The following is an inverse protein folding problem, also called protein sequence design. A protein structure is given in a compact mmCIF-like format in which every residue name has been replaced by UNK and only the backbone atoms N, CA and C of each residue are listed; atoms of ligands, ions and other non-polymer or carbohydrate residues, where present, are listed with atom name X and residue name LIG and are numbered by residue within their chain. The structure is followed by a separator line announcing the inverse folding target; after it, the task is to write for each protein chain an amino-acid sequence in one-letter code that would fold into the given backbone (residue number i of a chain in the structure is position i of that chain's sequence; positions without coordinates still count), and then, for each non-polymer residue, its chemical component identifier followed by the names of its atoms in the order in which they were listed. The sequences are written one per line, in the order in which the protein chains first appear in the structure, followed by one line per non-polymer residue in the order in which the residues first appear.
data_IF_264150139469
#
_entry.id   IF_264150139469
#
_cell.length_a   1.000
_cell.length_b   1.000
_cell.length_c   1.000
_cell.angle_alpha   90.00
_cell.angle_beta   90.00
_cell.angle_gamma   90.00
#
_symmetry.space_group_name_H-M   'P 1'
#
loop_
_entity.id
_entity.type
_entity.pdbx_description
1 polymer ?
#
# COMPACT_ATOMS: atom_id res chain seq x y z
N UNK A 1 -4.41 16.94 -20.91
CA UNK A 1 -4.29 17.94 -19.83
C UNK A 1 -3.00 18.26 -19.78
N UNK A 2 -2.70 19.54 -20.11
CA UNK A 2 -0.90 19.41 -19.40
C UNK A 2 -0.91 20.33 -18.03
N UNK A 3 0.10 20.77 -17.86
CA UNK A 3 0.62 21.13 -16.43
C UNK A 3 0.07 22.36 -16.56
N UNK A 4 -0.91 22.97 -15.76
CA UNK A 4 -1.09 24.11 -15.69
C UNK A 4 -2.22 24.63 -16.65
N UNK A 5 -2.90 23.56 -17.45
CA UNK A 5 -4.13 23.89 -18.28
C UNK A 5 -5.06 23.68 -17.80
N UNK A 6 -6.18 24.74 -18.24
CA UNK A 6 -8.02 24.60 -17.65
C UNK A 6 -8.41 24.04 -18.82
N UNK A 7 -9.47 22.88 -18.84
CA UNK A 7 -10.18 22.96 -20.39
C UNK A 7 -11.39 23.26 -19.92
N UNK A 8 -12.43 23.87 -20.62
CA UNK A 8 -13.88 24.32 -20.38
C UNK A 8 -14.48 23.47 -21.47
N UNK A 9 -15.67 22.86 -20.82
CA UNK A 9 -16.20 22.32 -21.60
C UNK A 9 -17.65 22.93 -21.76
N UNK A 10 -18.07 23.48 -22.57
CA UNK A 10 -19.20 24.20 -22.87
C UNK A 10 -19.99 23.91 -24.29
N UNK A 11 -21.17 23.74 -24.36
CA UNK A 11 -22.33 24.05 -25.26
C UNK A 11 -21.71 23.01 -26.38
N UNK A 12 -21.38 21.57 -25.93
CA UNK A 12 -20.33 20.67 -26.52
C UNK A 12 -18.88 21.00 -27.57
N UNK A 13 -18.75 22.15 -26.99
CA UNK A 13 -17.43 23.05 -27.65
C UNK A 13 -16.37 22.61 -26.00
N UNK A 14 -15.20 22.31 -26.64
CA UNK A 14 -13.48 22.22 -25.75
C UNK A 14 -12.91 23.45 -25.94
N UNK A 15 -13.03 24.26 -25.27
CA UNK A 15 -11.69 25.19 -24.92
C UNK A 15 -10.68 25.44 -23.91
N UNK A 16 -9.39 25.47 -24.59
CA UNK A 16 -7.94 25.00 -23.40
C UNK A 16 -7.22 26.39 -23.24
N UNK A 17 -7.03 26.58 -21.99
CA UNK A 17 -6.33 28.32 -21.76
C UNK A 17 -5.17 27.58 -20.72
N UNK A 18 -4.42 28.39 -20.42
CA UNK A 18 -3.11 28.38 -19.58
C UNK A 18 -3.21 29.51 -18.80
N UNK A 19 -4.20 30.10 -17.97
CA UNK A 19 -4.21 31.19 -17.34
C UNK A 19 -3.02 31.57 -15.69
N UNK A 20 -2.27 30.43 -16.23
CA UNK A 20 -1.14 30.51 -14.73
C UNK A 20 -0.19 30.43 -15.21
N UNK A 21 1.13 30.90 -15.01
CA UNK A 21 2.36 31.24 -15.26
C UNK A 21 3.16 29.91 -15.54
N UNK A 22 4.20 29.21 -16.01
CA UNK A 22 4.76 28.09 -15.67
C UNK A 22 5.42 28.13 -14.19
N UNK A 23 5.37 27.01 -13.56
CA UNK A 23 6.35 27.00 -12.52
C UNK A 23 7.00 25.26 -12.35
N UNK A 24 7.91 25.67 -11.52
CA UNK A 24 8.80 23.88 -11.52
C UNK A 24 7.50 22.74 -10.86
N UNK A 25 7.55 22.11 -12.00
CA UNK A 25 6.57 20.97 -11.04
C UNK A 25 7.21 20.34 -10.16
N UNK A 26 6.59 19.90 -9.18
CA UNK A 26 6.86 19.45 -7.55
C UNK A 26 5.68 18.39 -7.64
N UNK A 27 5.97 17.09 -7.76
CA UNK A 27 5.49 16.08 -8.34
C UNK A 27 5.61 15.52 -6.15
N UNK A 28 3.96 15.01 -5.52
CA UNK A 28 3.91 14.54 -4.71
C UNK A 28 4.08 13.53 -4.37
N UNK A 29 5.12 12.92 -3.30
CA UNK A 29 5.56 11.75 -3.32
C UNK A 29 4.34 10.79 -3.02
N UNK A 30 3.96 11.30 -2.62
CA UNK A 30 1.97 10.55 -1.94
C UNK A 30 1.16 9.76 -3.03
N UNK A 31 1.83 9.86 -4.17
CA UNK A 31 1.46 9.44 -5.67
C UNK A 31 2.33 8.10 -5.89
N UNK A 32 3.85 8.18 -5.70
CA UNK A 32 4.31 7.04 -5.78
C UNK A 32 4.22 6.10 -5.07
N UNK A 33 3.84 6.73 -3.28
CA UNK A 33 3.65 5.37 -2.60
C UNK A 33 2.40 4.38 -2.64
N UNK A 34 1.22 5.58 -1.96
CA UNK A 34 -0.45 4.83 -2.26
C UNK A 34 -1.68 5.71 -3.19
N UNK A 35 -1.36 6.81 -3.57
CA UNK A 35 -2.08 7.12 -4.38
C UNK A 35 -2.79 7.01 -5.83
N UNK A 36 -1.13 7.13 -6.54
CA UNK A 36 -1.45 6.63 -8.00
C UNK A 36 -1.84 5.20 -8.14
N UNK A 37 -2.69 4.94 -9.62
CA UNK A 37 -3.13 3.60 -9.90
C UNK A 37 -1.99 2.91 -10.23
N UNK A 38 -1.85 1.16 -9.84
CA UNK A 38 -0.22 0.66 -9.70
C UNK A 38 -0.23 0.66 -11.27
N UNK A 39 -0.49 1.22 -12.43
CA UNK A 39 -0.74 1.24 -13.97
C UNK A 39 -0.40 2.24 -14.18
N UNK A 40 -0.63 3.58 -13.38
CA UNK A 40 -0.10 4.85 -14.27
C UNK A 40 1.47 5.23 -14.18
N UNK A 41 1.19 5.90 -15.40
CA UNK A 41 2.78 5.95 -15.51
C UNK A 41 3.36 7.42 -14.60
N UNK A 42 4.21 7.51 -13.94
CA UNK A 42 5.05 8.18 -13.19
C UNK A 42 6.47 8.58 -13.61
N UNK A 43 6.61 9.34 -13.79
CA UNK A 43 8.42 9.97 -14.70
C UNK A 43 9.27 8.35 -15.39
N UNK A 44 7.95 8.38 -16.28
CA UNK A 44 8.53 7.03 -17.05
C UNK A 44 8.36 5.95 -17.04
N UNK A 45 8.12 5.25 -15.59
CA UNK A 45 7.77 4.08 -14.70
C UNK A 45 6.35 4.21 -14.71
N UNK A 46 5.98 2.80 -14.41
CA UNK A 46 4.70 2.39 -13.54
C UNK A 46 5.00 3.19 -11.88
N UNK A 47 3.49 3.15 -11.48
CA UNK A 47 3.67 3.18 -10.02
C UNK A 47 4.20 1.71 -9.03
N UNK A 48 3.87 0.70 -10.07
CA UNK A 48 4.27 -0.51 -9.72
C UNK A 48 4.98 -0.55 -9.50
N UNK A 49 6.29 0.04 -10.65
CA UNK A 49 7.54 -0.76 -10.64
C UNK A 49 8.54 0.45 -9.50
N UNK A 50 8.01 1.98 -9.15
CA UNK A 50 8.09 2.72 -7.86
C UNK A 50 8.02 1.78 -6.49
N UNK A 51 6.73 1.09 -6.28
CA UNK A 51 6.36 0.40 -5.11
C UNK A 51 7.30 -0.52 -4.91
N UNK A 52 7.47 -1.74 -6.07
CA UNK A 52 8.62 -2.63 -5.97
C UNK A 52 9.99 -2.10 -5.64
N UNK A 53 10.54 -1.44 -6.64
CA UNK A 53 11.39 -1.02 -5.83
C UNK A 53 11.87 -0.24 -4.43
N UNK A 54 10.55 0.53 -4.08
CA UNK A 54 10.88 1.10 -2.54
C UNK A 54 10.87 -0.51 -1.62
N UNK A 55 9.85 -1.96 -2.01
CA UNK A 55 10.45 -2.89 -1.55
C UNK A 55 11.76 -3.50 -1.21
N UNK A 56 12.24 -3.22 -2.65
CA UNK A 56 13.54 -4.06 -3.07
C UNK A 56 14.43 -2.95 -1.97
N UNK A 57 14.85 -1.87 -1.74
CA UNK A 57 15.70 -0.74 -0.83
C UNK A 57 15.42 -1.59 0.59
N UNK A 58 13.91 -1.44 0.86
CA UNK A 58 13.65 -1.87 2.32
C UNK A 58 13.91 -3.04 2.62
N UNK A 59 14.57 -4.07 1.75
CA UNK A 59 15.39 -5.00 1.89
C UNK A 59 16.45 -5.25 1.83
N UNK A 60 16.80 -4.17 1.22
CA UNK A 60 18.56 -4.44 1.37
C UNK A 60 19.00 -3.62 3.26
N UNK A 61 18.39 -3.09 3.62
CA UNK A 61 18.05 -2.60 5.33
C UNK A 61 17.28 -3.49 6.12
N UNK A 62 17.12 -4.82 6.14
CA UNK A 62 16.86 -5.78 6.35
C UNK A 62 17.50 -6.44 7.20
N UNK A 63 17.73 -6.92 8.50
CA UNK A 63 18.71 -7.54 9.28
C UNK A 63 17.65 -8.77 10.09
N UNK A 64 16.58 -8.89 9.51
CA UNK A 64 15.29 -10.05 10.25
C UNK A 64 15.19 -11.02 9.25
N UNK A 65 15.59 -12.12 10.11
CA UNK A 65 15.15 -13.31 9.44
C UNK A 65 13.59 -13.66 9.65
N UNK A 66 13.22 -14.73 8.54
CA UNK A 66 11.59 -15.00 8.48
C UNK A 66 11.72 -15.73 7.52
N UNK A 67 10.37 -16.77 7.89
CA UNK A 67 9.84 -17.41 6.94
C UNK A 67 9.04 -17.49 5.84
N UNK A 68 8.30 -16.40 5.72
CA UNK A 68 7.53 -15.66 4.89
C UNK A 68 7.01 -14.33 4.91
N UNK A 69 7.08 -13.50 3.39
CA UNK A 69 6.68 -12.07 3.84
C UNK A 69 5.27 -12.20 3.17
N UNK A 70 4.55 -11.26 4.22
CA UNK A 70 2.85 -10.77 3.55
C UNK A 70 3.03 -9.46 3.33
N UNK A 71 2.13 -9.15 2.52
CA UNK A 71 1.46 -8.11 2.20
C UNK A 71 0.50 -7.65 2.86
N UNK A 72 -0.18 -6.02 3.40
CA UNK A 72 -1.05 -5.42 3.59
C UNK A 72 -1.89 -5.31 2.17
N UNK A 73 -2.63 -5.87 1.81
CA UNK A 73 -3.42 -5.83 1.14
C UNK A 73 -4.31 -4.64 0.61
N UNK A 74 -4.31 -4.00 -0.46
CA UNK A 74 -3.98 -4.19 -1.51
C UNK A 74 -2.46 -3.65 -2.29
N UNK A 75 -2.22 -2.30 -0.90
CA UNK A 75 -0.97 -1.20 -1.11
C UNK A 75 0.62 -1.75 -0.55
N UNK A 76 0.16 -2.85 0.40
CA UNK A 76 1.69 -3.22 0.30
C UNK A 76 1.66 -4.08 -0.63
N UNK A 77 1.13 -4.60 -1.27
CA UNK A 77 1.54 -5.87 -2.75
C UNK A 77 2.70 -5.71 -3.02
N UNK A 78 2.94 -4.63 -4.10
CA UNK A 78 4.18 -4.56 -4.74
C UNK A 78 5.23 -4.31 -4.37
N UNK A 79 5.49 -3.68 -3.12
CA UNK A 79 6.82 -3.63 -2.30
C UNK A 79 7.03 -4.80 -1.54
N UNK A 80 5.65 -5.52 -1.21
CA UNK A 80 5.92 -6.76 -0.34
C UNK A 80 6.46 -8.14 -1.21
N UNK A 81 6.40 -7.45 -2.58
CA UNK A 81 6.97 -8.23 -3.94
C UNK A 81 7.92 -8.27 -4.45
N UNK A 82 8.61 -6.92 -4.23
CA UNK A 82 9.84 -6.46 -4.67
C UNK A 82 10.95 -6.91 -3.45
N UNK A 83 10.48 -6.66 -2.28
CA UNK A 83 11.11 -7.07 -0.54
C UNK A 83 11.56 -8.64 -0.87
N UNK A 84 10.41 -9.30 -1.04
CA UNK A 84 10.56 -10.68 -1.25
C UNK A 84 11.62 -11.41 -2.09
N UNK A 85 11.48 -10.78 -3.13
CA UNK A 85 12.44 -11.31 -4.34
C UNK A 85 13.91 -10.81 -3.90
N UNK A 86 13.90 -9.95 -3.58
CA UNK A 86 15.89 -9.59 -3.38
C UNK A 86 16.13 -10.31 -2.23
N UNK A 87 15.50 -10.74 -1.16
CA UNK A 87 15.76 -11.67 -0.21
C UNK A 87 15.74 -13.30 -0.44
N UNK A 88 14.93 -13.48 -2.03
CA UNK A 88 14.68 -15.05 -2.29
C UNK A 88 13.77 -15.54 -1.02
N UNK A 89 12.86 -15.09 -0.43
CA UNK A 89 11.69 -15.04 0.24
C UNK A 89 10.74 -15.75 -0.37
N UNK A 90 10.02 -16.20 0.45
CA UNK A 90 8.51 -16.65 0.02
C UNK A 90 7.60 -15.16 0.37
N UNK A 91 7.36 -15.08 -0.73
CA UNK A 91 6.06 -13.88 -0.35
C UNK A 91 4.41 -14.73 -0.87
N UNK A 92 3.76 -14.46 0.47
CA UNK A 92 2.60 -15.58 0.46
C UNK A 92 1.19 -14.45 0.91
N UNK A 93 0.11 -14.45 0.45
CA UNK A 93 -0.91 -13.96 0.83
C UNK A 93 -1.82 -14.54 2.39
N UNK A 94 -0.81 -13.26 3.28
CA UNK A 94 -1.19 -14.32 4.66
C UNK A 94 -2.09 -13.47 5.19
N UNK A 95 -2.71 -12.12 4.59
CA UNK A 95 -4.00 -11.40 4.41
C UNK A 95 -4.77 -11.58 3.06
N UNK A 96 -5.96 -11.90 3.28
CA UNK A 96 -7.05 -11.16 2.23
C UNK A 96 -7.87 -10.42 2.52
N UNK A 97 -7.65 -9.43 1.27
CA UNK A 97 -9.10 -8.36 1.22
C UNK A 97 -10.56 -9.10 0.95
N UNK A 98 -11.78 -8.29 1.48
CA UNK A 98 -12.83 -8.91 0.63
C UNK A 98 -12.84 -7.53 0.14
N UNK A 99 -12.81 -8.18 -1.01
CA UNK A 99 -13.27 -7.08 -2.09
C UNK A 99 -14.83 -6.22 -2.36
N UNK A 100 -15.94 -6.91 -1.09
CA UNK A 100 -17.53 -6.99 -1.49
C UNK A 100 -17.63 -5.54 0.31
N UNK A 101 -16.04 -5.10 1.02
CA UNK A 101 -16.50 -4.47 1.88
C UNK A 101 -15.73 -3.08 1.46
N UNK A 102 -16.20 -2.27 0.97
CA UNK A 102 -15.97 -0.85 0.79
C UNK A 102 -14.51 0.12 1.49
N UNK A 103 -14.52 1.67 1.25
CA UNK A 103 -13.96 2.50 2.21
C UNK A 103 -14.20 2.69 3.70
N UNK A 104 -13.85 2.27 4.61
CA UNK A 104 -14.18 2.21 5.84
C UNK A 104 -13.78 3.54 6.63
N UNK A 105 -12.80 4.66 6.05
CA UNK A 105 -12.18 5.81 6.28
C UNK A 105 -13.43 6.83 6.45
N UNK A 106 -14.78 6.56 5.98
CA UNK A 106 -15.70 7.66 5.40
C UNK A 106 -17.22 6.99 6.98
N UNK A 107 -16.91 6.55 7.56
CA UNK A 107 -17.71 6.02 8.65
C UNK A 107 -17.34 6.77 10.03
N UNK A 108 -18.96 7.21 10.60
CA UNK A 108 -18.48 8.19 11.61
C UNK A 108 -18.20 8.17 12.66
N UNK A 109 -18.14 6.25 12.90
CA UNK A 109 -17.95 6.22 14.19
C UNK A 109 -17.05 4.98 14.21
N UNK A 110 -16.18 5.14 15.81
CA UNK A 110 -14.69 4.42 15.94
C UNK A 110 -15.62 3.01 15.76
N UNK A 111 -16.27 2.33 16.64
CA UNK A 111 -16.89 1.08 16.46
C UNK A 111 -16.97 0.50 15.40
N UNK A 112 -18.19 1.18 14.17
CA UNK A 112 -17.79 0.44 12.60
C UNK A 112 -16.81 0.78 12.23
N UNK A 113 -15.93 1.55 12.27
CA UNK A 113 -14.07 1.84 12.05
C UNK A 113 -13.49 0.24 12.32
N UNK A 114 -13.60 0.27 13.44
CA UNK A 114 -13.08 -1.24 14.07
C UNK A 114 -13.52 -2.81 13.50
N UNK A 115 -14.42 -2.43 13.39
CA UNK A 115 -15.86 -3.41 12.53
C UNK A 115 -15.35 -4.14 10.81
N UNK A 116 -15.47 -2.60 10.78
CA UNK A 116 -14.65 -2.56 8.97
C UNK A 116 -13.25 -2.79 8.92
N UNK A 117 -12.54 -3.04 9.81
CA UNK A 117 -11.15 -3.65 9.71
C UNK A 117 -11.42 -4.81 9.59
N UNK A 118 -11.98 -5.53 10.73
CA UNK A 118 -12.09 -6.99 10.79
C UNK A 118 -13.07 -7.57 9.70
N UNK A 119 -14.24 -7.26 9.29
CA UNK A 119 -14.73 -7.47 7.85
C UNK A 119 -13.86 -7.27 6.41
N UNK A 120 -12.99 -6.28 6.49
CA UNK A 120 -12.28 -6.02 5.24
C UNK A 120 -10.77 -6.99 4.69
N UNK A 121 -10.38 -7.14 6.12
CA UNK A 121 -8.82 -8.45 6.11
C UNK A 121 -9.52 -9.60 7.08
N UNK A 122 -8.62 -10.62 6.00
CA UNK A 122 -8.81 -11.76 7.20
C UNK A 122 -7.48 -12.28 6.93
N UNK A 123 -7.03 -12.64 8.18
CA UNK A 123 -5.71 -13.55 7.70
C UNK A 123 -6.01 -15.27 7.54
N UNK A 124 -5.46 -15.97 6.40
CA UNK A 124 -5.10 -16.86 5.96
C UNK A 124 -4.66 -17.84 7.15
N UNK A 125 -5.20 -18.60 7.89
CA UNK A 125 -4.59 -19.33 8.73
C UNK A 125 -3.49 -20.36 8.51
N UNK A 126 -4.11 -21.02 7.88
CA UNK A 126 -2.99 -22.08 6.78
C UNK A 126 -1.77 -21.53 6.70
N UNK A 127 -1.34 -20.43 5.65
CA UNK A 127 -0.64 -20.29 5.62
C UNK A 127 0.56 -19.23 6.50
N UNK A 128 -0.14 -18.56 7.87
CA UNK A 128 -0.04 -17.96 8.81
C UNK A 128 0.78 -18.51 10.34
N UNK A 129 0.12 -19.63 10.43
CA UNK A 129 0.11 -20.76 11.64
C UNK A 129 1.89 -20.91 11.45
N UNK A 130 2.11 -21.11 12.89
CA UNK A 130 3.54 -21.54 13.20
C UNK A 130 4.96 -20.44 12.33
N UNK A 131 4.62 -19.42 12.02
CA UNK A 131 5.59 -18.54 10.90
C UNK A 131 5.82 -17.58 12.07
N UNK A 132 7.48 -16.88 11.53
CA UNK A 132 8.04 -16.03 11.26
C UNK A 132 7.62 -15.06 10.06
N UNK A 133 6.61 -13.88 10.48
CA UNK A 133 6.51 -12.82 9.43
C UNK A 133 7.50 -11.66 9.38
N UNK A 134 7.39 -11.03 8.29
CA UNK A 134 7.93 -9.85 7.74
C UNK A 134 6.67 -9.17 7.32
N UNK A 135 5.47 -8.30 7.65
CA UNK A 135 4.64 -7.82 7.09
C UNK A 135 4.65 -6.45 6.56
N UNK A 136 4.59 -6.48 5.38
CA UNK A 136 5.34 -4.85 4.69
C UNK A 136 3.85 -4.33 4.26
N UNK A 137 3.91 -3.23 4.41
CA UNK A 137 2.55 -2.22 4.41
C UNK A 137 3.25 -0.56 3.77
N UNK A 138 2.51 0.18 3.00
CA UNK A 138 3.02 0.79 2.39
C UNK A 138 3.82 2.38 2.99
N UNK A 139 2.56 2.79 4.64
CA UNK A 139 2.58 3.88 5.03
C UNK A 139 2.10 3.22 6.26
N UNK A 140 2.52 4.28 7.30
CA UNK A 140 2.00 4.29 8.82
C UNK A 140 2.42 5.64 8.89
N UNK A 141 0.41 5.71 9.42
CA UNK A 141 0.02 7.25 9.60
C UNK A 141 -0.03 7.53 11.29
N UNK A 142 -1.12 6.28 12.14
CA UNK A 142 -1.45 6.65 12.90
C UNK A 142 -1.35 5.39 14.10
N UNK A 143 -1.20 4.10 13.38
CA UNK A 143 -0.66 2.96 13.70
C UNK A 143 -2.08 1.98 13.77
N UNK A 144 -2.97 2.86 14.39
CA UNK A 144 -4.29 1.68 14.76
C UNK A 144 -4.89 0.84 13.73
N UNK A 145 -4.39 0.43 12.65
CA UNK A 145 -4.50 -0.45 11.30
C UNK A 145 -3.84 -1.43 11.56
N UNK A 146 -2.19 -0.80 11.92
CA UNK A 146 -1.39 -1.58 11.71
C UNK A 146 -1.50 -2.66 13.16
N UNK A 147 -1.58 -2.01 14.10
CA UNK A 147 -1.80 -2.62 15.58
C UNK A 147 -2.87 -3.91 15.04
N UNK A 148 -3.99 -3.29 14.94
CA UNK A 148 -5.21 -4.35 14.66
C UNK A 148 -4.71 -6.08 13.40
N UNK A 149 -3.88 -5.52 13.11
CA UNK A 149 -3.73 -6.54 11.53
C UNK A 149 -2.70 -7.47 12.08
N UNK A 150 -1.84 -7.06 13.02
CA UNK A 150 -0.63 -7.47 13.62
C UNK A 150 -1.39 -8.60 14.71
N UNK A 151 -2.27 -8.06 15.71
CA UNK A 151 -2.52 -8.68 16.14
C UNK A 151 -3.72 -9.89 15.67
N UNK A 152 -5.11 -9.92 14.48
CA UNK A 152 -4.82 -10.67 13.70
C UNK A 152 -4.13 -11.75 13.44
N UNK A 153 -2.66 -11.25 13.16
CA UNK A 153 -1.77 -12.42 12.87
C UNK A 153 -1.64 -13.39 13.57
N UNK A 154 -1.37 -12.85 14.80
CA UNK A 154 -1.40 -13.43 16.39
C UNK A 154 -2.25 -14.22 16.59
N UNK A 155 -3.47 -13.76 16.08
CA UNK A 155 -4.86 -14.71 17.03
C UNK A 155 -5.24 -15.92 15.75
N UNK A 156 -4.62 -15.71 14.49
CA UNK A 156 -4.14 -16.59 13.19
C UNK A 156 -3.26 -17.47 13.82
N UNK A 157 -2.84 -17.62 14.68
CA UNK A 157 -1.40 -18.61 15.33
C UNK A 157 0.16 -18.22 14.45
N UNK A 158 0.72 -16.91 14.28
CA UNK A 158 1.45 -16.51 13.83
C UNK A 158 2.80 -16.84 14.69
N UNK A 159 4.04 -16.80 14.72
CA UNK A 159 5.10 -17.25 15.80
C UNK A 159 5.99 -15.85 16.09
N UNK A 160 5.60 -15.47 15.33
CA UNK A 160 6.40 -13.68 15.15
C UNK A 160 6.00 -12.74 14.11
N UNK A 161 6.06 -10.81 14.62
CA UNK A 161 5.59 -10.55 13.32
C UNK A 161 6.39 -9.36 13.26
N UNK A 162 6.79 -9.03 12.15
CA UNK A 162 7.93 -7.67 11.95
C UNK A 162 7.17 -7.14 11.33
N UNK A 163 6.97 -5.78 11.32
CA UNK A 163 6.26 -4.78 10.49
C UNK A 163 7.27 -3.89 9.84
N UNK A 164 7.10 -3.65 8.78
CA UNK A 164 8.28 -3.02 7.79
C UNK A 164 7.50 -2.02 6.63
N UNK A 165 7.63 -0.72 6.56
CA UNK A 165 6.91 0.53 5.99
C UNK A 165 7.99 0.73 4.43
N UNK A 166 7.33 0.07 3.72
CA UNK A 166 8.41 0.32 2.35
C UNK A 166 8.09 2.22 2.05
N UNK A 167 7.11 3.38 2.26
CA UNK A 167 7.72 4.72 2.79
C UNK A 167 8.53 5.29 2.94
N UNK A 168 9.47 6.21 2.74
CA UNK A 168 10.81 6.58 3.45
C UNK A 168 10.43 7.80 4.72
N UNK A 169 11.17 7.85 5.81
CA UNK A 169 10.87 8.56 6.66
C UNK A 169 10.69 10.02 6.22
#
# INVERSE_FOLDING_TARGET
VENGEVVLIENNELRSFKPFPVRKVRPCVFEYIYFARPDSILNGKTAYEHRKNLGKELAEENDIEADIIVPVPDSGNAAALGFAQHLGKNFEHGLIRNHYVGRTFIEPSQQIRSLGVKLKLNANQTTIKDKKIILIDDSLVRGTTSHKIVKMLYDAGAKEVHVKIACPE
#
